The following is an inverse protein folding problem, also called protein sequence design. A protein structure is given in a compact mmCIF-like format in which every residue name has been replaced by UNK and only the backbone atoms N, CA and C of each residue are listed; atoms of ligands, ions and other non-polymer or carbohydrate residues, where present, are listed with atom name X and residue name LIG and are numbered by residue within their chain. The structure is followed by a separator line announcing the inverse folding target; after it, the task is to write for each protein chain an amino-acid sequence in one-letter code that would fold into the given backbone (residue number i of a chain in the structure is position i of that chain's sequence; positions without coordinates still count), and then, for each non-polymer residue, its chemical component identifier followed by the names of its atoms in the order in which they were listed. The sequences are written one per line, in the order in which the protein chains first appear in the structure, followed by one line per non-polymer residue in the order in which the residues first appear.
data_IF_548176617359
#
_entry.id   IF_548176617359
#
_cell.length_a   1.000
_cell.length_b   1.000
_cell.length_c   1.000
_cell.angle_alpha   90.00
_cell.angle_beta   90.00
_cell.angle_gamma   90.00
#
_symmetry.space_group_name_H-M   'P 1'
#
loop_
_entity.id
_entity.type
_entity.pdbx_description
1 polymer ?
#
# COMPACT_ATOMS: atom_id res chain seq x y z
N UNK A 1 -14.01 -1.16 5.69
CA UNK A 1 -14.69 -1.33 4.18
C UNK A 1 -15.93 -2.23 4.05
N UNK A 2 -17.19 -2.20 3.02
CA UNK A 2 -18.47 -3.15 3.62
C UNK A 2 -19.52 -2.51 3.63
N UNK A 3 -19.65 -1.31 3.91
CA UNK A 3 -21.29 -0.83 4.06
C UNK A 3 -22.03 -1.28 2.63
N UNK A 4 -23.30 -1.78 2.32
CA UNK A 4 -23.62 -1.82 1.00
C UNK A 4 -24.37 -0.30 0.94
N UNK A 5 -24.01 -0.02 -0.44
CA UNK A 5 -24.05 1.77 -1.53
C UNK A 5 -25.64 2.07 -0.88
N UNK A 6 -26.41 1.07 -0.85
CA UNK A 6 -27.57 1.48 -0.80
C UNK A 6 -28.16 1.88 0.96
N UNK A 7 -27.14 1.67 1.99
CA UNK A 7 -27.50 1.90 2.96
C UNK A 7 -26.85 3.30 3.55
N UNK A 8 -25.70 3.82 2.45
CA UNK A 8 -25.24 5.07 2.33
C UNK A 8 -26.39 6.30 2.65
N UNK A 9 -26.26 6.90 3.83
CA UNK A 9 -27.78 8.25 3.57
C UNK A 9 -27.39 9.32 2.59
N UNK A 10 -28.94 9.74 2.08
CA UNK A 10 -29.51 10.33 1.14
C UNK A 10 -28.30 11.59 1.40
N UNK A 11 -28.31 12.29 2.41
CA UNK A 11 -27.55 13.23 2.69
C UNK A 11 -26.11 12.89 2.54
N UNK A 12 -25.55 12.46 2.28
CA UNK A 12 -23.90 11.69 2.19
C UNK A 12 -23.96 11.44 0.93
N UNK A 13 -24.56 11.13 0.02
CA UNK A 13 -24.48 10.65 -0.99
C UNK A 13 -24.95 11.12 -2.39
N UNK A 14 -25.39 12.48 -1.82
CA UNK A 14 -24.89 14.09 -2.30
C UNK A 14 -23.90 14.40 -2.83
N UNK A 15 -23.11 14.01 -1.88
CA UNK A 15 -21.75 14.92 -1.50
C UNK A 15 -20.32 13.90 -1.60
N UNK A 16 -20.81 12.44 -2.55
CA UNK A 16 -19.45 11.50 -2.65
C UNK A 16 -20.17 11.35 -4.49
N UNK A 17 -19.01 10.64 -4.88
CA UNK A 17 -18.58 10.38 -6.16
C UNK A 17 -18.75 8.51 -6.21
N UNK A 18 -19.95 7.56 -6.60
CA UNK A 18 -19.39 6.09 -6.46
C UNK A 18 -18.70 6.04 -8.00
N UNK A 19 -17.79 5.49 -7.72
CA UNK A 19 -17.03 4.62 -8.87
C UNK A 19 -16.80 2.98 -8.80
N UNK A 20 -17.20 3.00 -9.98
CA UNK A 20 -16.79 1.11 -10.22
C UNK A 20 -15.37 0.89 -9.88
N UNK A 21 -15.23 -0.26 -9.30
CA UNK A 21 -13.81 -1.11 -8.82
C UNK A 21 -13.31 -1.29 -10.52
N UNK A 22 -11.55 -1.03 -10.38
CA UNK A 22 -11.14 -1.02 -11.82
C UNK A 22 -10.39 -1.76 -11.29
N UNK A 23 -10.12 -3.53 -11.56
CA UNK A 23 -8.98 -4.63 -11.19
C UNK A 23 -8.18 -4.45 -11.40
N UNK A 24 -8.17 -4.93 -12.80
CA UNK A 24 -6.96 -4.52 -13.64
C UNK A 24 -6.00 -3.81 -13.11
N UNK A 25 -6.16 -2.01 -13.24
CA UNK A 25 -5.54 -1.19 -13.19
C UNK A 25 -5.27 -1.37 -11.46
N UNK A 26 -5.91 -1.79 -10.39
CA UNK A 26 -5.06 -1.70 -9.31
C UNK A 26 -4.29 -3.38 -9.00
N UNK A 27 -4.72 -3.95 -9.70
CA UNK A 27 -3.90 -5.12 -9.83
C UNK A 27 -2.06 -4.78 -10.32
N UNK A 28 -2.13 -3.62 -11.65
CA UNK A 28 -0.72 -3.26 -12.14
C UNK A 28 -0.15 -2.39 -11.01
N UNK A 29 -1.07 -1.19 -10.42
CA UNK A 29 -0.21 -0.65 -9.87
C UNK A 29 0.34 -1.25 -8.03
N UNK A 30 -0.63 -2.51 -7.95
CA UNK A 30 -0.08 -3.07 -6.49
C UNK A 30 1.10 -3.83 -7.17
N UNK A 31 1.63 -4.80 -8.69
CA UNK A 31 2.75 -4.33 -8.94
C UNK A 31 3.72 -3.71 -8.80
N UNK A 32 3.51 -2.35 -9.16
CA UNK A 32 4.36 -1.89 -9.07
C UNK A 32 5.27 -1.03 -8.15
N UNK A 33 4.09 -0.80 -6.91
CA UNK A 33 4.18 -0.42 -5.57
C UNK A 33 5.55 -1.73 -5.25
N UNK A 34 5.26 -3.24 -5.20
CA UNK A 34 5.94 -3.98 -4.71
C UNK A 34 7.08 -4.17 -5.50
N UNK A 35 7.12 -4.25 -7.12
CA UNK A 35 8.74 -4.23 -7.55
C UNK A 35 9.81 -3.05 -6.91
N UNK A 36 8.73 -1.63 -6.83
CA UNK A 36 9.82 -0.97 -6.28
C UNK A 36 10.32 -1.51 -4.66
N UNK A 37 9.28 -1.70 -3.84
CA UNK A 37 9.90 -2.30 -2.48
C UNK A 37 11.19 -3.68 -2.45
N UNK A 38 10.91 -4.44 -3.59
CA UNK A 38 11.58 -5.72 -3.58
C UNK A 38 13.19 -4.92 -4.14
N UNK A 39 12.84 -3.67 -4.73
CA UNK A 39 14.69 -3.15 -4.97
C UNK A 39 15.79 -2.99 -3.93
N UNK A 40 14.75 -2.60 -2.59
CA UNK A 40 15.41 -2.37 -1.22
C UNK A 40 15.62 -3.11 0.00
N UNK A 41 14.95 -4.37 -0.20
CA UNK A 41 14.71 -5.26 0.76
C UNK A 41 14.89 -6.74 -0.17
N UNK A 42 15.66 -7.66 0.59
CA UNK A 42 15.76 -8.94 0.47
C UNK A 42 14.61 -10.06 0.48
N UNK A 43 13.56 -9.63 1.05
CA UNK A 43 12.46 -10.84 1.50
C UNK A 43 11.00 -10.36 1.55
N UNK A 44 10.15 -9.99 1.02
CA UNK A 44 9.19 -9.66 0.90
C UNK A 44 7.46 -10.71 0.64
N UNK A 45 7.45 -10.93 1.88
CA UNK A 45 5.86 -11.73 1.92
C UNK A 45 4.79 -11.04 1.72
N UNK A 46 4.35 -10.96 0.21
CA UNK A 46 2.61 -10.44 -0.59
C UNK A 46 1.40 -11.40 0.46
N UNK A 47 1.05 -10.37 1.47
CA UNK A 47 0.14 -10.72 2.10
C UNK A 47 -1.38 -10.51 1.32
N UNK A 48 -1.35 -9.24 0.46
CA UNK A 48 -2.78 -8.99 -0.22
C UNK A 48 -2.18 -7.94 -0.90
N UNK A 49 -3.38 -7.39 -1.98
CA UNK A 49 -2.90 -6.75 -3.01
C UNK A 49 -2.36 -5.25 -2.19
N UNK A 50 -2.03 -4.49 -1.42
CA UNK A 50 -1.59 -3.74 -0.68
C UNK A 50 -0.99 -3.73 0.37
N UNK A 51 -0.71 -4.99 0.70
CA UNK A 51 -0.26 -5.38 2.06
C UNK A 51 1.07 -6.45 1.86
N UNK A 52 2.15 -5.98 2.23
CA UNK A 52 3.19 -7.12 2.41
C UNK A 52 4.06 -7.02 3.74
N UNK A 53 5.08 -8.07 4.04
CA UNK A 53 5.76 -8.01 5.05
C UNK A 53 7.04 -7.99 4.67
N UNK A 54 8.29 -7.26 5.17
CA UNK A 54 9.34 -7.33 4.48
C UNK A 54 10.23 -7.51 5.55
N UNK A 55 11.64 -8.53 5.53
CA UNK A 55 12.89 -8.74 6.42
C UNK A 55 13.56 -7.68 6.46
N UNK A 56 13.81 -6.80 7.63
CA UNK A 56 14.46 -5.41 7.86
C UNK A 56 15.47 -6.55 8.87
N UNK A 57 16.52 -7.74 8.52
CA UNK A 57 17.64 -8.30 9.07
C UNK A 57 18.51 -7.80 8.73
N UNK A 58 19.61 -7.06 9.03
CA UNK A 58 21.23 -6.96 8.47
C UNK A 58 21.02 -5.09 8.36
N UNK A 59 19.73 -4.42 8.38
CA UNK A 59 20.22 -3.44 8.39
C UNK A 59 20.40 -2.59 10.32
N UNK A 60 21.36 -1.60 10.01
CA UNK A 60 21.93 -1.23 11.29
C UNK A 60 21.01 0.34 11.57
N UNK A 61 20.22 1.10 10.60
CA UNK A 61 19.27 1.91 10.81
C UNK A 61 18.05 1.24 10.13
N UNK A 62 17.17 0.58 10.36
CA UNK A 62 15.99 0.50 10.23
C UNK A 62 14.93 1.36 9.85
N UNK A 63 14.65 2.18 10.93
CA UNK A 63 13.56 3.21 10.43
C UNK A 63 14.62 4.40 9.31
N UNK A 64 15.38 4.82 9.20
CA UNK A 64 15.84 5.19 8.33
C UNK A 64 15.74 4.49 6.84
N UNK A 65 15.86 3.42 6.79
CA UNK A 65 15.88 2.42 5.28
C UNK A 65 14.33 2.43 5.47
N UNK A 66 13.55 2.18 6.11
CA UNK A 66 11.69 2.19 5.96
C UNK A 66 11.38 3.15 5.50
N UNK A 67 12.01 4.47 5.96
CA UNK A 67 11.45 6.07 5.66
C UNK A 67 12.22 6.40 3.88
N UNK A 68 13.20 6.01 4.17
CA UNK A 68 13.06 5.83 2.41
C UNK A 68 12.63 4.98 1.24
N UNK A 69 12.65 3.61 1.87
CA UNK A 69 11.54 2.80 0.84
C UNK A 69 9.91 3.36 0.62
N UNK A 70 9.30 4.28 2.24
CA UNK A 70 8.40 5.44 1.65
C UNK A 70 7.99 6.03 0.69
N UNK A 71 9.29 6.63 0.75
CA UNK A 71 9.91 7.95 0.07
C UNK A 71 10.05 7.51 -1.45
N UNK A 72 10.48 6.39 -1.82
CA UNK A 72 11.12 6.31 -3.21
C UNK A 72 9.27 5.40 -3.64
N UNK A 73 8.65 4.47 -2.95
CA UNK A 73 7.26 3.94 -3.85
C UNK A 73 6.11 5.12 -3.79
N UNK A 74 6.44 6.33 -2.63
CA UNK A 74 5.63 7.68 -2.98
C UNK A 74 5.97 8.46 -4.44
N UNK A 75 7.21 8.51 -4.95
CA UNK A 75 8.03 8.91 -5.50
C UNK A 75 7.67 7.96 -7.27
N UNK A 76 7.92 7.02 -7.15
CA UNK A 76 7.92 5.93 -8.41
C UNK A 76 6.64 5.86 -8.47
N UNK A 77 5.37 5.68 -8.06
CA UNK A 77 3.67 5.19 -8.36
C UNK A 77 3.14 6.00 -7.68
N UNK A 78 3.74 7.22 -7.01
CA UNK A 78 2.32 8.27 -6.61
C UNK A 78 1.69 7.74 -5.03
N UNK A 79 1.81 7.07 -5.08
CA UNK A 79 1.16 5.68 -3.89
C UNK A 79 1.77 6.14 -2.76
N UNK A 80 0.93 7.10 -1.57
CA UNK A 80 1.35 6.73 0.55
C UNK A 80 1.16 5.58 0.43
N UNK A 81 2.33 4.91 1.20
CA UNK A 81 1.97 4.00 2.15
C UNK A 81 2.69 4.40 3.73
N UNK A 82 2.30 3.58 4.32
CA UNK A 82 2.46 3.42 5.75
C UNK A 82 3.58 2.09 6.22
N UNK A 83 4.23 2.34 6.71
CA UNK A 83 5.56 0.98 7.46
C UNK A 83 5.06 0.74 9.02
N UNK A 84 4.57 -0.32 9.66
CA UNK A 84 4.64 -0.84 10.69
C UNK A 84 6.10 -1.63 11.13
N UNK A 85 6.75 -1.20 12.20
CA UNK A 85 7.66 -2.02 12.47
C UNK A 85 8.12 -2.62 14.29
N UNK A 86 7.88 -4.06 13.69
CA UNK A 86 7.98 -5.04 15.00
C UNK A 86 9.38 -6.01 14.58
N UNK A 87 9.53 -6.24 16.35
CA UNK A 87 10.58 -7.42 16.34
C UNK A 87 9.12 -8.94 16.34
N UNK A 88 9.39 -10.07 16.16
CA UNK A 88 8.53 -11.27 16.01
C UNK A 88 9.23 -12.39 16.59
#
# INVERSE_FOLDING_TARGET
MGMPAFKILPAIRKQVTLLSSNYELYGDMSKRVFDTVRAHTSDVELYSIDEAFIALDGFSDVTTHCQHIRAVVKHDTGIPASIGIAST
#
